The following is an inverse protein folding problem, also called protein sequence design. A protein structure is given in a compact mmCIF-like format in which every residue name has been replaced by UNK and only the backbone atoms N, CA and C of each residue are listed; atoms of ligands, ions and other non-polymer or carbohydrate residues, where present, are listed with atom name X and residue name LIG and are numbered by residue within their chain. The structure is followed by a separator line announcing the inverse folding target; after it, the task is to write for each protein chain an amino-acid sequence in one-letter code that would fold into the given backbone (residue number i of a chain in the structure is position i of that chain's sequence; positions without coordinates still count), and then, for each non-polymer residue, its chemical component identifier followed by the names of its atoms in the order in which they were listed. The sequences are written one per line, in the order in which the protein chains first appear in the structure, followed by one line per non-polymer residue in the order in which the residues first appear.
data_IF_970560180910
#
_entry.id   IF_970560180910
#
_cell.length_a   1.000
_cell.length_b   1.000
_cell.length_c   1.000
_cell.angle_alpha   90.00
_cell.angle_beta   90.00
_cell.angle_gamma   90.00
#
_symmetry.space_group_name_H-M   'P 1'
#
loop_
_entity.id
_entity.type
_entity.pdbx_description
1 polymer ?
#
# COMPACT_ATOMS: atom_id res chain seq x y z
N UNK A 1 -1.46 7.07 6.84
CA UNK A 1 0.00 6.47 5.70
C UNK A 1 -0.43 6.42 4.04
N UNK A 2 0.05 7.26 3.68
CA UNK A 2 -0.23 7.83 2.03
C UNK A 2 0.16 6.71 0.90
N UNK A 3 -0.65 5.80 0.72
CA UNK A 3 0.15 4.83 0.05
C UNK A 3 -1.21 4.31 -1.00
N UNK A 4 -0.95 3.52 -2.21
CA UNK A 4 -2.07 3.11 -3.22
C UNK A 4 -3.19 1.83 -2.74
N UNK A 5 -2.28 1.25 -2.32
CA UNK A 5 -3.20 -0.02 -1.75
C UNK A 5 -3.34 0.15 -0.45
N UNK A 6 -3.47 1.03 0.48
CA UNK A 6 -3.99 1.31 2.10
C UNK A 6 -5.35 2.42 1.79
N UNK A 7 -6.28 1.69 2.46
CA UNK A 7 -7.30 3.09 2.43
C UNK A 7 -7.42 3.99 3.43
N UNK A 8 -7.88 5.11 3.67
CA UNK A 8 -7.95 6.22 4.38
C UNK A 8 -8.65 5.84 6.29
N UNK A 9 -8.60 4.24 6.70
CA UNK A 9 -8.80 3.87 7.38
C UNK A 9 -7.21 2.86 7.97
N UNK A 10 -6.52 2.82 7.03
CA UNK A 10 -5.67 1.91 7.20
C UNK A 10 -5.95 0.53 6.91
N UNK A 11 -6.67 -0.28 6.14
CA UNK A 11 -6.80 -1.50 6.07
C UNK A 11 -6.41 -1.85 4.02
N UNK A 12 -5.83 -2.71 4.38
CA UNK A 12 -5.43 -3.63 3.06
C UNK A 12 -6.04 -4.53 2.98
N UNK A 13 -6.40 -4.83 1.54
CA UNK A 13 -6.93 -5.84 0.58
C UNK A 13 -6.32 -6.89 1.05
N UNK A 14 -6.83 -8.12 1.25
CA UNK A 14 -5.86 -9.26 1.40
C UNK A 14 -5.60 -10.23 -0.03
N UNK A 15 -6.37 -9.64 -0.80
CA UNK A 15 -6.08 -10.80 -2.12
C UNK A 15 -4.95 -9.91 -2.74
N UNK A 16 -4.81 -8.37 -2.27
CA UNK A 16 -3.49 -7.99 -3.06
C UNK A 16 -2.28 -8.83 -1.67
N UNK A 17 -2.21 -9.10 -0.82
CA UNK A 17 -1.53 -9.81 0.03
C UNK A 17 -0.85 -11.29 -0.02
N UNK A 18 -2.06 -11.91 -1.19
CA UNK A 18 -1.67 -13.22 -1.47
C UNK A 18 -3.04 -13.59 -3.00
N UNK A 19 -2.25 -14.44 -4.01
CA UNK A 19 -2.87 -15.01 -5.11
C UNK A 19 -3.92 -16.10 -4.56
N UNK A 20 -4.78 -15.51 -3.37
CA UNK A 20 -5.55 -16.53 -2.04
C UNK A 20 -4.71 -16.46 -0.86
N UNK A 21 -5.55 -16.67 -0.01
CA UNK A 21 -5.49 -16.73 1.40
C UNK A 21 -5.66 -18.46 1.36
N UNK A 22 -4.44 -18.84 1.90
CA UNK A 22 -4.32 -20.49 1.99
C UNK A 22 -4.00 -21.35 3.39
N UNK A 23 -4.58 -22.24 3.69
CA UNK A 23 -4.29 -22.40 5.54
C UNK A 23 -2.45 -22.94 5.85
N UNK A 24 -1.47 -22.87 4.87
CA UNK A 24 -0.43 -22.93 5.22
C UNK A 24 0.24 -21.65 5.05
N UNK A 25 -0.34 -20.64 4.75
CA UNK A 25 0.24 -19.14 5.00
C UNK A 25 0.59 -19.12 6.32
N UNK A 26 1.42 -18.90 6.72
CA UNK A 26 2.12 -18.15 8.38
C UNK A 26 2.08 -16.40 8.58
N UNK A 27 2.24 -16.17 9.53
CA UNK A 27 2.30 -14.83 9.79
C UNK A 27 3.62 -13.84 9.54
N UNK A 28 4.67 -14.48 9.19
CA UNK A 28 5.82 -14.36 8.65
C UNK A 28 5.42 -14.26 7.13
N UNK A 29 4.79 -15.26 6.50
CA UNK A 29 4.35 -15.16 5.31
C UNK A 29 3.96 -13.87 4.96
N UNK A 30 2.68 -13.66 5.44
CA UNK A 30 2.16 -12.25 5.38
C UNK A 30 2.39 -11.31 5.34
N UNK A 31 3.36 -11.25 6.84
CA UNK A 31 4.41 -10.19 6.93
C UNK A 31 5.16 -9.62 6.08
N UNK A 32 6.26 -10.45 5.26
CA UNK A 32 6.45 -10.43 4.19
C UNK A 32 5.84 -9.88 3.02
N UNK A 33 4.70 -10.48 2.71
CA UNK A 33 3.65 -10.08 2.04
C UNK A 33 3.59 -8.98 1.91
N UNK A 34 2.88 -7.91 2.87
CA UNK A 34 2.61 -6.46 3.55
C UNK A 34 3.84 -5.86 3.08
N UNK A 35 4.91 -6.43 3.44
CA UNK A 35 6.77 -5.47 3.32
C UNK A 35 6.33 -5.45 1.49
N UNK A 36 6.27 -6.43 1.31
CA UNK A 36 6.32 -6.01 -0.38
C UNK A 36 5.88 -5.30 -0.96
N UNK A 37 4.32 -5.32 -0.45
CA UNK A 37 3.61 -4.73 -1.16
C UNK A 37 3.69 -2.72 -0.58
N UNK A 38 4.46 -2.84 0.38
CA UNK A 38 4.88 -1.31 0.90
C UNK A 38 5.90 -0.70 0.09
N UNK A 39 7.26 -1.33 -0.40
CA UNK A 39 7.94 -1.31 -1.20
C UNK A 39 7.19 -1.40 -3.03
N UNK A 40 6.42 -1.68 -2.92
CA UNK A 40 5.73 -2.00 -4.29
C UNK A 40 4.30 -1.96 -4.69
N UNK A 41 3.80 -1.15 -4.60
CA UNK A 41 2.35 -0.77 -4.78
C UNK A 41 1.59 -1.54 -6.20
N UNK A 42 0.79 -2.00 -5.99
CA UNK A 42 -0.23 -2.79 -6.68
C UNK A 42 -0.87 -1.57 -7.83
N UNK A 43 -0.77 -1.15 -8.56
CA UNK A 43 -1.44 -0.10 -9.48
C UNK A 43 -2.09 -0.60 -10.27
N UNK A 44 -2.72 -2.05 -10.61
CA UNK A 44 -3.90 -2.55 -11.26
C UNK A 44 -4.86 -2.34 -10.35
N UNK A 45 -4.96 -3.13 -8.96
CA UNK A 45 -5.94 -2.82 -8.35
C UNK A 45 -5.51 -1.90 -6.58
N UNK A 46 -5.63 -0.80 -7.21
CA UNK A 46 -5.59 -0.02 -5.56
C UNK A 46 -7.10 0.74 -5.10
N UNK A 47 -6.35 0.56 -3.79
CA UNK A 47 -7.43 0.92 -2.84
C UNK A 47 -7.63 2.38 -3.23
N UNK A 48 -6.97 3.24 -3.40
CA UNK A 48 -6.70 4.78 -3.84
C UNK A 48 -6.36 4.87 -5.06
N UNK A 49 -7.17 5.21 -6.25
CA UNK A 49 -6.85 5.03 -7.54
C UNK A 49 -6.10 6.45 -8.10
N UNK A 50 -6.59 7.43 -7.28
CA UNK A 50 -5.85 8.27 -7.35
C UNK A 50 -4.56 8.52 -6.74
N UNK A 51 -4.33 8.02 -5.63
CA UNK A 51 -2.90 7.77 -5.12
C UNK A 51 -1.82 6.59 -5.65
N UNK A 52 -2.00 5.90 -7.09
CA UNK A 52 -1.68 5.22 -7.60
C UNK A 52 -1.27 5.71 -9.10
N UNK A 53 -2.40 6.49 -9.58
CA UNK A 53 -2.10 7.50 -10.81
C UNK A 53 -1.09 8.29 -10.36
N UNK A 54 -0.97 9.28 -9.41
CA UNK A 54 -0.11 9.98 -9.03
C UNK A 54 1.31 9.26 -8.49
N UNK A 55 1.43 8.21 -8.38
CA UNK A 55 2.57 7.06 -8.26
C UNK A 55 2.95 7.30 -9.68
N UNK A 56 2.40 6.67 -10.53
CA UNK A 56 3.10 5.97 -11.82
C UNK A 56 3.20 6.84 -12.51
N UNK A 57 2.44 8.58 -12.51
CA UNK A 57 2.95 9.52 -13.51
C UNK A 57 4.02 10.45 -12.78
N UNK A 58 3.74 10.77 -11.91
CA UNK A 58 4.68 11.64 -11.27
C UNK A 58 5.49 11.12 -9.35
N UNK A 59 6.23 10.57 -9.81
CA UNK A 59 7.21 9.60 -9.01
C UNK A 59 7.27 10.67 -7.47
N UNK A 60 8.03 11.36 -8.32
CA UNK A 60 8.79 12.88 -7.50
C UNK A 60 7.68 13.65 -6.53
N UNK A 61 6.08 14.13 -6.92
CA UNK A 61 5.36 14.51 -6.51
C UNK A 61 4.21 13.91 -5.43
N UNK A 62 4.15 12.39 -5.54
CA UNK A 62 4.39 11.14 -4.76
C UNK A 62 4.70 11.00 -3.64
N UNK A 63 6.38 10.91 -4.14
CA UNK A 63 6.95 11.19 -2.99
C UNK A 63 7.35 12.20 -1.38
N UNK A 64 7.29 13.16 -2.69
CA UNK A 64 6.37 14.74 -1.38
C UNK A 64 5.65 14.65 -0.89
N UNK A 65 4.09 14.31 -1.25
CA UNK A 65 3.29 13.93 -0.52
C UNK A 65 3.24 13.12 0.70
N UNK A 66 3.82 12.04 0.09
CA UNK A 66 3.92 10.77 1.17
C UNK A 66 4.21 11.04 2.49
N UNK A 67 6.24 11.79 2.15
CA UNK A 67 6.37 12.20 3.44
C UNK A 67 5.70 13.65 4.10
N UNK A 68 5.18 14.15 3.52
CA UNK A 68 4.21 15.18 4.05
C UNK A 68 3.22 14.76 4.94
N UNK A 69 2.26 14.02 4.36
CA UNK A 69 1.15 13.21 5.09
C UNK A 69 1.89 12.44 6.53
N UNK A 70 2.94 11.45 5.80
CA UNK A 70 3.28 10.74 7.05
C UNK A 70 3.62 11.65 7.99
N UNK A 71 3.96 12.61 8.31
CA UNK A 71 4.65 14.18 9.77
C UNK A 71 3.32 14.41 9.86
N UNK A 72 2.23 14.32 9.39
CA UNK A 72 1.00 15.35 9.50
C UNK A 72 0.13 14.14 10.34
N UNK A 73 0.38 12.72 10.62
CA UNK A 73 -0.49 11.63 11.44
C UNK A 73 -0.45 12.08 13.06
N UNK A 74 -1.14 13.09 13.71
CA UNK A 74 -0.79 13.18 15.27
C UNK A 74 -0.27 11.84 15.86
N UNK A 75 1.19 12.15 16.77
CA UNK A 75 1.69 11.19 17.57
C UNK A 75 0.72 10.83 19.20
#
# INVERSE_FOLDING_TARGET
LYHPNIDTCGSIDMDALSTKWSPEQTVETMLRSVRRLLDEPDVHDPARPEVAELYVLAPQDYRRRARDRDDASPS
#
